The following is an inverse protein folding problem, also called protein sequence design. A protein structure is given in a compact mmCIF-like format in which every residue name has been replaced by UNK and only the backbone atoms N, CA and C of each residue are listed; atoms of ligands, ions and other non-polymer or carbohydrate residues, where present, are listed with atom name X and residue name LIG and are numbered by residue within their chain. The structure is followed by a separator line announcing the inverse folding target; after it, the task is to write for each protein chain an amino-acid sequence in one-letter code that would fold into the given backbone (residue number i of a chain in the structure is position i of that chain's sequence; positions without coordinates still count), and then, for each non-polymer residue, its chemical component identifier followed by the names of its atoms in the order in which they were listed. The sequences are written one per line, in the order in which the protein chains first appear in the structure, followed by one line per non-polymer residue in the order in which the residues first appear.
data_IF_848534525997
#
_entry.id   IF_848534525997
#
_cell.length_a   1.000
_cell.length_b   1.000
_cell.length_c   1.000
_cell.angle_alpha   90.00
_cell.angle_beta   90.00
_cell.angle_gamma   90.00
#
_symmetry.space_group_name_H-M   'P 1'
#
loop_
_entity.id
_entity.type
_entity.pdbx_description
1 polymer ?
#
# COMPACT_ATOMS: atom_id res chain seq x y z
N UNK A 1 -12.26 -4.42 -3.21
CA UNK A 1 -11.38 -3.29 -4.30
C UNK A 1 -10.20 -3.35 -4.79
N UNK A 2 -10.75 -3.73 -6.54
CA UNK A 2 -9.74 -4.87 -7.70
C UNK A 2 -8.32 -3.61 -7.46
N UNK A 3 -8.38 -2.83 -7.60
CA UNK A 3 -6.90 -2.27 -7.76
C UNK A 3 -6.39 -1.95 -6.17
N UNK A 4 -6.78 -2.68 -5.44
CA UNK A 4 -5.86 -2.96 -3.79
C UNK A 4 -5.70 -4.34 -4.23
N UNK A 5 -6.10 -5.20 -4.68
CA UNK A 5 -5.93 -6.61 -5.16
C UNK A 5 -4.52 -6.79 -5.96
N UNK A 6 -4.46 -5.99 -7.04
CA UNK A 6 -3.62 -5.27 -8.05
C UNK A 6 -2.10 -4.72 -7.36
N UNK A 7 -2.85 -4.00 -7.00
CA UNK A 7 -1.01 -2.83 -6.05
C UNK A 7 -0.54 -4.17 -5.29
N UNK A 8 -1.61 -4.95 -4.16
CA UNK A 8 -1.18 -5.94 -3.27
C UNK A 8 0.22 -6.97 -3.64
N UNK A 9 -0.38 -7.58 -4.73
CA UNK A 9 0.07 -8.22 -6.09
C UNK A 9 1.70 -8.06 -6.47
N UNK A 10 1.43 -6.47 -7.04
CA UNK A 10 2.74 -5.99 -7.59
C UNK A 10 3.78 -5.77 -6.00
N UNK A 11 3.36 -5.07 -5.34
CA UNK A 11 4.40 -4.88 -4.05
C UNK A 11 4.88 -6.16 -3.63
N UNK A 12 4.08 -7.44 -3.61
CA UNK A 12 4.72 -8.57 -3.28
C UNK A 12 5.99 -9.03 -4.36
N UNK A 13 5.26 -8.40 -5.70
CA UNK A 13 6.72 -9.08 -6.74
C UNK A 13 7.87 -7.98 -6.62
N UNK A 14 7.93 -6.92 -6.24
CA UNK A 14 8.89 -5.68 -6.11
C UNK A 14 9.38 -6.30 -4.80
N UNK A 15 9.13 -6.75 -3.66
CA UNK A 15 9.78 -6.91 -2.39
C UNK A 15 10.68 -8.31 -2.65
N UNK A 16 10.29 -9.60 -3.81
CA UNK A 16 11.14 -10.51 -4.35
C UNK A 16 12.46 -9.95 -4.65
N UNK A 17 12.24 -8.94 -5.40
CA UNK A 17 13.33 -8.63 -6.25
C UNK A 17 14.83 -7.65 -5.77
N UNK A 18 15.88 -8.28 -6.29
CA UNK A 18 17.12 -8.33 -4.95
C UNK A 18 17.09 -6.48 -5.02
N UNK A 19 17.03 -5.73 -5.73
CA UNK A 19 17.45 -4.23 -6.26
C UNK A 19 15.93 -3.87 -5.18
N UNK A 20 14.94 -4.29 -4.24
CA UNK A 20 14.31 -3.76 -3.53
C UNK A 20 14.49 -4.77 -1.92
N UNK A 21 15.49 -5.70 -1.85
CA UNK A 21 15.23 -6.27 -0.24
C UNK A 21 15.69 -5.53 0.46
N UNK A 22 16.17 -4.38 0.80
CA UNK A 22 16.36 -3.06 1.79
C UNK A 22 14.85 -2.44 1.82
N UNK A 23 14.18 -2.18 0.82
CA UNK A 23 12.94 -1.65 0.87
C UNK A 23 11.89 -2.38 1.79
N UNK A 24 11.20 -1.34 3.06
CA UNK A 24 10.19 -2.02 3.86
C UNK A 24 9.08 -1.87 3.22
N UNK A 25 8.29 -2.74 2.96
CA UNK A 25 6.56 -2.97 2.55
C UNK A 25 5.94 -2.77 4.04
N UNK A 26 5.15 -2.06 3.92
CA UNK A 26 3.59 -1.78 5.04
C UNK A 26 2.19 -2.08 4.51
N UNK A 27 1.59 -2.51 5.00
CA UNK A 27 -0.06 -2.60 4.55
C UNK A 27 -0.56 -2.11 5.96
N UNK A 28 -1.61 -1.15 5.59
CA UNK A 28 -2.63 -0.57 6.68
C UNK A 28 -3.61 -1.04 6.06
N UNK A 29 -4.54 -1.50 6.63
CA UNK A 29 -6.00 -2.37 6.03
C UNK A 29 -7.09 -1.57 6.82
N UNK A 30 -7.94 -1.21 5.89
CA UNK A 30 -9.61 -0.45 6.71
C UNK A 30 -10.47 -1.24 5.96
N UNK A 31 -11.08 -1.98 7.08
CA UNK A 31 -11.55 -3.24 6.92
C UNK A 31 -13.43 -3.11 7.44
N UNK A 32 -14.38 -3.34 6.46
CA UNK A 32 -15.63 -3.85 7.29
C UNK A 32 -15.73 -4.51 8.36
N UNK A 33 -16.64 -4.25 8.88
CA UNK A 33 -16.79 -5.60 9.88
C UNK A 33 -17.62 -4.48 11.43
N UNK A 34 -18.03 -5.57 12.57
CA UNK A 34 -18.90 -5.07 13.63
C UNK A 34 -18.36 -4.10 14.72
N UNK A 35 -17.22 -4.60 14.57
CA UNK A 35 -15.76 -3.91 15.64
C UNK A 35 -14.22 -4.29 15.15
N UNK A 36 -13.09 -4.26 16.12
CA UNK A 36 -11.86 -4.18 15.63
C UNK A 36 -11.18 -5.57 15.56
N UNK A 37 -11.99 -6.48 16.43
CA UNK A 37 -11.93 -8.05 16.15
C UNK A 37 -12.14 -8.41 15.54
N UNK A 38 -13.42 -8.26 14.77
CA UNK A 38 -13.80 -8.72 13.56
C UNK A 38 -13.17 -8.46 12.16
N UNK A 39 -12.49 -7.17 12.14
CA UNK A 39 -12.06 -6.24 11.10
C UNK A 39 -10.85 -6.78 11.05
N UNK A 40 -9.96 -7.24 12.15
CA UNK A 40 -8.57 -7.99 12.52
C UNK A 40 -8.76 -8.99 11.70
N UNK A 41 -10.04 -9.62 11.89
CA UNK A 41 -9.85 -11.18 11.54
C UNK A 41 -9.74 -11.43 9.96
N UNK A 42 -10.86 -10.46 9.27
CA UNK A 42 -11.50 -10.42 8.07
C UNK A 42 -9.68 -9.67 7.42
N UNK A 43 -8.82 -9.03 7.93
CA UNK A 43 -7.99 -8.50 7.21
C UNK A 43 -6.69 -9.57 7.38
N UNK A 44 -6.68 -10.10 8.30
CA UNK A 44 -5.68 -11.84 8.45
C UNK A 44 -6.10 -12.63 7.67
N UNK A 45 -7.33 -12.95 7.48
CA UNK A 45 -8.36 -13.85 6.65
C UNK A 45 -7.34 -13.44 5.10
N UNK A 46 -7.68 -11.80 4.65
CA UNK A 46 -7.15 -11.33 3.58
C UNK A 46 -5.67 -11.94 3.18
N UNK A 47 -4.54 -11.23 4.00
CA UNK A 47 -2.95 -11.55 4.31
C UNK A 47 -2.77 -13.39 3.56
N UNK A 48 -3.48 -13.98 4.39
CA UNK A 48 -3.41 -15.20 4.60
C UNK A 48 -3.77 -16.33 2.86
N UNK A 49 -4.96 -15.40 2.47
CA UNK A 49 -5.26 -15.72 1.32
C UNK A 49 -4.59 -15.35 -0.01
N UNK A 50 -3.41 -13.84 0.08
CA UNK A 50 -3.29 -13.46 -0.61
C UNK A 50 -1.25 -13.73 -0.79
N UNK A 51 -1.15 -14.64 0.68
CA UNK A 51 0.43 -15.10 0.96
C UNK A 51 1.37 -14.04 0.87
N UNK A 52 0.82 -12.78 1.83
CA UNK A 52 1.35 -11.61 1.68
C UNK A 52 2.26 -11.77 2.47
N UNK A 53 3.85 -11.35 2.11
CA UNK A 53 5.04 -11.45 2.35
C UNK A 53 5.39 -10.19 2.93
N UNK A 54 4.66 -9.39 3.27
CA UNK A 54 5.05 -8.01 4.10
C UNK A 54 4.08 -8.04 5.49
N UNK A 55 4.16 -6.76 6.41
CA UNK A 55 3.49 -6.87 7.47
C UNK A 55 2.52 -5.52 7.12
N UNK A 56 1.27 -5.94 8.10
CA UNK A 56 -0.08 -5.48 7.91
C UNK A 56 0.04 -5.26 9.18
N UNK A 57 -0.97 -3.58 9.42
CA UNK A 57 -1.77 -3.67 10.42
C UNK A 57 -3.41 -3.06 10.14
N UNK A 58 -4.05 -3.23 10.64
CA UNK A 58 -5.36 -2.66 10.94
C UNK A 58 -5.63 -1.01 11.61
N UNK A 59 -5.64 -0.51 10.31
CA UNK A 59 -6.34 1.22 10.34
C UNK A 59 -7.70 1.32 11.08
N UNK A 60 -8.47 0.37 10.92
CA UNK A 60 -9.96 0.31 11.59
C UNK A 60 -11.27 0.32 10.58
N UNK A 61 -12.04 1.12 10.68
CA UNK A 61 -13.21 0.48 9.72
C UNK A 61 -12.96 1.45 8.17
N UNK A 62 -13.49 0.57 7.19
CA UNK A 62 -13.11 0.89 5.82
C UNK A 62 -13.78 1.93 5.59
N UNK A 63 -13.53 3.09 5.85
CA UNK A 63 -13.96 4.44 5.39
C UNK A 63 -12.89 5.56 4.97
N UNK A 64 -13.12 6.56 4.15
CA UNK A 64 -12.00 7.36 3.72
C UNK A 64 -11.88 8.43 5.00
N UNK A 65 -12.90 8.68 5.91
CA UNK A 65 -12.86 9.13 6.86
C UNK A 65 -11.79 8.66 7.77
N UNK A 66 -12.27 7.69 8.31
CA UNK A 66 -11.05 6.99 9.22
C UNK A 66 -9.30 6.84 8.89
N UNK A 67 -10.07 6.28 7.30
CA UNK A 67 -8.37 6.92 7.42
C UNK A 67 -7.27 8.11 6.97
N UNK A 68 -7.99 8.77 6.82
CA UNK A 68 -8.23 10.39 7.42
C UNK A 68 -7.52 10.48 8.75
N UNK A 69 -8.12 10.37 9.67
CA UNK A 69 -7.70 9.85 10.91
C UNK A 69 -6.50 9.53 11.53
N UNK A 70 -6.43 8.35 10.97
CA UNK A 70 -5.45 7.47 11.06
C UNK A 70 -3.84 8.43 10.51
N UNK A 71 -4.39 8.86 9.66
CA UNK A 71 -3.11 9.74 8.43
C UNK A 71 -3.33 10.94 8.76
N UNK A 72 -3.51 11.87 9.56
CA UNK A 72 -3.92 13.21 10.11
C UNK A 72 -2.72 14.06 9.21
N UNK A 73 -1.48 13.33 9.19
CA UNK A 73 -0.57 13.97 8.75
C UNK A 73 -0.70 14.32 7.25
N UNK A 74 -1.95 13.74 6.39
CA UNK A 74 -2.42 14.26 5.14
C UNK A 74 -3.46 14.82 5.16
N UNK A 75 -3.69 15.86 3.48
CA UNK A 75 -5.01 16.88 3.59
C UNK A 75 -5.99 15.83 3.18
N UNK A 76 -6.19 14.50 3.91
CA UNK A 76 -7.44 13.71 3.43
C UNK A 76 -6.98 12.31 2.96
N UNK A 77 -7.64 11.69 2.85
CA UNK A 77 -7.54 10.25 2.05
C UNK A 77 -8.97 10.04 1.43
N UNK A 78 -8.59 9.99 -0.44
CA UNK A 78 -9.34 10.25 -1.00
C UNK A 78 -10.29 9.15 -1.64
N UNK A 79 -9.36 8.01 -1.64
CA UNK A 79 -9.36 6.83 -2.23
C UNK A 79 -8.36 5.59 -1.86
N UNK A 80 -8.76 4.42 -1.98
CA UNK A 80 -8.37 3.37 -1.78
C UNK A 80 -8.02 2.33 -3.18
N UNK A 81 -6.43 2.13 -3.31
CA UNK A 81 -5.72 2.55 -2.35
C UNK A 81 -4.61 3.74 -2.49
N UNK A 82 -4.50 4.23 -1.14
CA UNK A 82 -3.44 5.01 -1.68
C UNK A 82 -1.87 4.85 -1.27
N UNK A 83 -1.05 5.00 -2.11
CA UNK A 83 0.31 4.66 -1.24
C UNK A 83 1.17 6.07 -0.74
N UNK A 84 2.09 5.74 0.26
CA UNK A 84 3.02 6.83 1.29
C UNK A 84 4.23 6.10 0.15
N UNK A 85 5.36 7.10 0.15
CA UNK A 85 7.10 6.61 -0.12
C UNK A 85 7.42 7.20 0.92
N UNK A 86 8.15 7.09 2.16
CA UNK A 86 8.80 7.70 2.73
C UNK A 86 10.45 7.29 2.71
N UNK A 87 11.11 8.17 3.20
CA UNK A 87 12.59 8.37 3.18
C UNK A 87 13.29 7.53 4.33
N UNK A 88 14.47 7.23 4.24
CA UNK A 88 15.34 6.94 5.11
C UNK A 88 14.99 7.17 6.85
N UNK A 89 14.60 8.72 6.60
CA UNK A 89 14.62 9.46 7.87
C UNK A 89 12.95 9.42 8.01
N UNK A 90 11.78 8.64 7.72
CA UNK A 90 10.96 8.89 8.12
C UNK A 90 9.86 9.42 7.60
N UNK A 91 9.72 10.76 6.32
CA UNK A 91 9.51 11.88 6.00
C UNK A 91 8.97 11.11 5.26
N UNK A 92 7.45 11.68 4.86
CA UNK A 92 6.37 11.31 3.48
C UNK A 92 7.17 11.97 2.38
N UNK A 93 7.50 11.62 1.27
CA UNK A 93 8.30 12.42 0.10
C UNK A 93 7.01 12.12 -1.16
N UNK A 94 6.09 11.41 -0.77
CA UNK A 94 5.22 11.33 -2.02
C UNK A 94 3.84 10.54 -1.63
N UNK A 95 2.77 10.81 -2.09
CA UNK A 95 1.80 10.71 -2.06
C UNK A 95 1.13 9.97 -3.28
N UNK A 96 0.45 8.95 -3.48
CA UNK A 96 -0.29 8.00 -4.41
C UNK A 96 -1.68 7.91 -4.40
N UNK A 97 -2.70 8.35 -4.93
CA UNK A 97 -3.77 7.72 -4.87
C UNK A 97 -4.44 6.98 -6.22
N UNK A 98 -4.90 5.85 -5.32
CA UNK A 98 -5.58 4.76 -6.75
C UNK A 98 -4.00 3.48 -7.03
N UNK A 99 -4.60 2.65 -8.13
CA UNK A 99 -3.40 2.31 -8.71
C UNK A 99 -4.01 1.97 -10.27
N UNK A 100 -3.10 1.72 -11.03
CA UNK A 100 -3.66 1.38 -12.35
C UNK A 100 -2.67 0.22 -12.77
N UNK A 101 -3.58 -1.03 -12.52
CA UNK A 101 -3.18 -2.45 -12.48
C UNK A 101 -2.96 -3.31 -13.75
N UNK A 102 -2.84 -4.06 -14.09
CA UNK A 102 -2.07 -4.72 -15.48
C UNK A 102 -3.40 -4.37 -16.51
N UNK A 103 -4.22 -4.23 -16.47
CA UNK A 103 -5.44 -4.14 -17.44
C UNK A 103 -5.42 -2.79 -17.71
N UNK A 104 -4.65 -2.09 -17.42
CA UNK A 104 -4.46 -0.89 -17.67
C UNK A 104 -3.70 -0.55 -18.93
N UNK A 105 -2.50 -1.34 -19.29
CA UNK A 105 -2.07 -1.20 -20.23
C UNK A 105 -0.66 -0.40 -19.84
N UNK A 106 -0.15 0.20 -20.28
CA UNK A 106 0.83 1.53 -20.65
C UNK A 106 0.40 2.16 -19.33
N UNK A 107 -0.43 2.20 -18.99
CA UNK A 107 -0.47 3.37 -17.30
C UNK A 107 -0.13 2.59 -16.59
N UNK A 108 0.18 1.08 -16.63
CA UNK A 108 0.73 0.12 -15.08
C UNK A 108 1.97 0.10 -15.72
N UNK A 109 2.34 0.09 -16.92
CA UNK A 109 3.85 0.12 -17.29
C UNK A 109 4.47 1.09 -17.05
N UNK A 110 4.15 2.15 -16.71
CA UNK A 110 4.56 3.38 -16.64
C UNK A 110 4.85 3.54 -14.87
N UNK A 111 3.31 2.90 -14.49
CA UNK A 111 3.56 2.99 -12.99
C UNK A 111 4.33 2.21 -12.16
N UNK A 112 4.87 1.22 -12.87
CA UNK A 112 6.20 0.65 -12.49
C UNK A 112 7.33 1.32 -12.35
N UNK A 113 7.36 1.76 -13.56
CA UNK A 113 9.03 2.52 -14.16
C UNK A 113 8.83 3.73 -12.76
N UNK A 114 8.37 4.26 -12.66
CA UNK A 114 8.07 5.96 -11.84
C UNK A 114 8.06 4.88 -10.18
N UNK A 115 7.84 4.02 -10.12
CA UNK A 115 7.47 3.57 -8.41
C UNK A 115 8.98 3.20 -8.26
N UNK A 116 9.56 1.58 -9.57
CA UNK A 116 10.77 1.27 -9.40
C UNK A 116 11.97 2.74 -9.27
N UNK A 117 12.18 3.95 -10.34
CA UNK A 117 12.43 4.65 -10.15
C UNK A 117 12.93 5.71 -8.78
N UNK A 118 11.63 5.37 -8.18
CA UNK A 118 11.44 6.54 -6.71
C UNK A 118 12.28 5.51 -5.93
N UNK A 119 12.17 4.68 -5.49
CA UNK A 119 12.40 3.31 -4.90
C UNK A 119 13.90 3.76 -5.21
N UNK A 120 14.62 3.29 -6.08
CA UNK A 120 16.27 3.28 -6.51
C UNK A 120 16.34 4.51 -6.01
N UNK A 121 16.21 6.04 -5.96
CA UNK A 121 16.18 6.87 -5.62
C UNK A 121 16.58 7.41 -4.43
N UNK A 122 15.48 6.65 -3.82
CA UNK A 122 15.29 6.34 -1.84
C UNK A 122 16.11 5.58 -1.52
N UNK A 123 16.74 4.66 -1.65
CA UNK A 123 17.72 3.37 -1.40
C UNK A 123 18.98 4.45 -1.57
N UNK A 124 19.25 5.15 -2.77
CA UNK A 124 20.59 5.61 -2.43
C UNK A 124 21.08 7.03 -1.71
N UNK A 125 20.01 7.81 -1.26
CA UNK A 125 20.22 8.73 0.05
C UNK A 125 20.88 8.22 1.25
#
# INVERSE_FOLDING_TARGET
CPNCLDETRYFMSLKEKDDFKSVRFVMVGFENGTNDKDRLQRLKKYARKMGLNYGFYLGGEASTKQAGIVFHALNGVYSFPTTLFLNKKGEIVQVHSGFDGPGTGIHFTRLQQTTEALLRKLLEE
#
